data_IF_862130914569
#
_entry.id   IF_862130914569
#
_cell.length_a   1.000
_cell.length_b   1.000
_cell.length_c   1.000
_cell.angle_alpha   90.00
_cell.angle_beta   90.00
_cell.angle_gamma   90.00
#
_symmetry.space_group_name_H-M   'P 1'
#
loop_
_entity.id
_entity.type
_entity.pdbx_description
1 polymer ?
#
# COMPACT_ATOMS: atom_id res chain seq x y z
N UNK A 1 -28.90 -8.45 -17.11
CA UNK A 1 -28.56 -8.14 -16.36
C UNK A 1 -27.99 -6.56 -15.66
N UNK A 2 -27.78 -5.58 -16.54
CA UNK A 2 -27.15 -4.83 -17.14
C UNK A 2 -28.76 -3.85 -16.10
N UNK A 3 -29.79 -4.16 -16.45
CA UNK A 3 -31.19 -3.03 -16.17
C UNK A 3 -31.12 -3.38 -14.36
N UNK A 4 -31.01 -4.60 -14.05
CA UNK A 4 -30.80 -5.20 -12.68
C UNK A 4 -30.00 -4.49 -11.85
N UNK A 5 -29.19 -3.67 -12.22
CA UNK A 5 -27.71 -3.02 -11.21
C UNK A 5 -28.19 -1.17 -11.63
N UNK A 6 -29.42 -1.19 -11.89
CA UNK A 6 -29.83 0.59 -12.03
C UNK A 6 -28.88 1.17 -13.36
N UNK A 7 -28.64 0.22 -14.24
CA UNK A 7 -28.17 0.84 -15.64
C UNK A 7 -28.75 0.64 -17.35
N UNK A 8 -29.36 1.61 -17.52
CA UNK A 8 -29.86 1.31 -18.98
C UNK A 8 -29.10 0.96 -20.13
N UNK A 9 -29.36 -0.11 -20.42
CA UNK A 9 -28.42 -0.41 -21.96
C UNK A 9 -28.38 0.38 -22.58
N UNK A 10 -28.76 1.73 -22.99
CA UNK A 10 -28.35 2.87 -23.67
C UNK A 10 -27.23 3.42 -22.95
N UNK A 11 -26.99 3.62 -21.79
CA UNK A 11 -25.74 3.89 -20.87
C UNK A 11 -24.77 3.28 -21.12
N UNK A 12 -24.92 1.56 -21.42
CA UNK A 12 -24.15 0.55 -20.96
C UNK A 12 -23.11 0.75 -22.60
N UNK A 13 -24.58 0.65 -23.62
CA UNK A 13 -23.44 0.45 -24.76
C UNK A 13 -22.68 2.51 -25.13
N UNK A 14 -23.63 3.24 -24.89
CA UNK A 14 -22.42 4.68 -25.07
C UNK A 14 -21.21 3.88 -24.47
N UNK A 15 -21.17 3.81 -22.96
CA UNK A 15 -20.03 3.72 -22.22
C UNK A 15 -18.88 2.64 -23.14
N UNK A 16 -19.27 1.28 -23.65
CA UNK A 16 -18.82 0.61 -24.48
C UNK A 16 -18.26 1.26 -25.66
N UNK A 17 -18.68 2.15 -26.32
CA UNK A 17 -18.64 2.78 -27.41
C UNK A 17 -17.66 4.14 -27.16
N UNK A 18 -17.33 4.52 -25.95
CA UNK A 18 -16.05 5.68 -25.62
C UNK A 18 -17.28 6.68 -25.91
N UNK A 19 -18.34 6.86 -25.64
CA UNK A 19 -18.94 8.25 -26.09
C UNK A 19 -19.21 8.86 -24.34
N UNK A 20 -19.41 8.26 -23.30
CA UNK A 20 -19.84 8.67 -22.01
C UNK A 20 -18.56 8.04 -20.96
N UNK A 21 -18.32 8.29 -19.70
CA UNK A 21 -18.04 8.07 -18.54
C UNK A 21 -18.77 7.59 -18.16
N UNK A 22 -18.33 6.12 -17.09
CA UNK A 22 -19.67 5.74 -16.40
C UNK A 22 -18.72 6.04 -14.88
N UNK A 23 -19.51 6.02 -13.67
CA UNK A 23 -19.18 6.79 -12.48
C UNK A 23 -18.84 4.82 -11.68
N UNK A 24 -17.92 5.23 -10.86
CA UNK A 24 -17.13 4.52 -10.28
C UNK A 24 -17.76 3.49 -9.31
N UNK A 25 -19.32 3.80 -8.92
CA UNK A 25 -20.32 3.25 -8.35
C UNK A 25 -20.64 2.10 -9.38
N UNK A 26 -21.36 2.53 -10.58
CA UNK A 26 -22.03 1.86 -12.04
C UNK A 26 -20.67 0.58 -11.87
N UNK A 27 -19.03 1.00 -12.52
CA UNK A 27 -18.09 0.13 -12.34
C UNK A 27 -18.31 -0.80 -11.31
N UNK A 28 -18.02 -0.55 -10.29
CA UNK A 28 -17.81 -1.19 -8.78
C UNK A 28 -19.26 -2.20 -9.58
N UNK A 29 -19.90 -2.41 -9.42
CA UNK A 29 -22.33 -2.89 -9.61
C UNK A 29 -21.41 -3.95 -10.90
N UNK A 30 -21.03 -3.12 -11.83
CA UNK A 30 -20.42 -4.05 -12.89
C UNK A 30 -19.33 -5.38 -13.05
N UNK A 31 -18.70 -4.83 -12.17
CA UNK A 31 -17.44 -5.78 -11.73
C UNK A 31 -17.73 -6.62 -10.59
N UNK A 32 -18.29 -6.36 -9.92
CA UNK A 32 -19.72 -7.75 -9.07
C UNK A 32 -20.40 -8.43 -9.33
N UNK A 33 -20.94 -8.22 -10.51
CA UNK A 33 -21.84 -9.20 -11.41
C UNK A 33 -21.63 -9.69 -11.87
N UNK A 34 -20.07 -9.47 -12.61
CA UNK A 34 -18.98 -10.03 -13.30
C UNK A 34 -18.55 -11.07 -12.89
N UNK A 35 -18.03 -11.16 -11.12
CA UNK A 35 -17.27 -11.55 -10.55
C UNK A 35 -15.60 -10.79 -10.97
N UNK A 36 -15.60 -9.88 -11.34
CA UNK A 36 -14.03 -9.95 -12.12
C UNK A 36 -13.42 -8.83 -11.29
N UNK A 37 -12.12 -9.29 -10.54
CA UNK A 37 -11.30 -8.29 -9.76
C UNK A 37 -10.81 -6.87 -10.46
N UNK A 38 -10.59 -6.20 -9.76
CA UNK A 38 -9.87 -4.93 -10.19
C UNK A 38 -8.59 -5.30 -10.68
N UNK A 39 -7.78 -6.46 -10.91
CA UNK A 39 -6.35 -7.10 -11.01
C UNK A 39 -6.46 -7.55 -12.30
N UNK A 40 -7.80 -8.31 -12.58
CA UNK A 40 -8.31 -8.93 -13.82
C UNK A 40 -8.90 -8.14 -14.63
N UNK A 41 -9.50 -6.85 -14.25
CA UNK A 41 -9.83 -5.31 -15.22
C UNK A 41 -8.44 -4.74 -15.58
N UNK A 42 -6.99 -4.82 -14.65
CA UNK A 42 -6.10 -4.61 -15.55
C UNK A 42 -5.17 -5.22 -15.91
N UNK A 43 -5.42 -6.60 -15.66
CA UNK A 43 -4.78 -7.74 -17.58
C UNK A 43 -5.44 -7.72 -18.31
N UNK A 44 -6.74 -7.40 -18.66
CA UNK A 44 -7.67 -7.24 -19.43
C UNK A 44 -7.38 -5.89 -20.01
N UNK A 45 -7.38 -4.88 -20.04
CA UNK A 45 -7.14 -3.47 -20.08
C UNK A 45 -5.58 -3.70 -20.79
N UNK A 46 -4.83 -4.53 -20.85
CA UNK A 46 -3.36 -4.41 -20.99
C UNK A 46 -1.85 -3.04 -20.39
N UNK A 47 -3.65 -2.41 -19.29
CA UNK A 47 -3.04 -2.13 -18.33
C UNK A 47 -2.14 -2.76 -17.42
N UNK A 48 -1.10 -3.15 -17.38
CA UNK A 48 -0.45 -3.86 -16.21
C UNK A 48 0.02 -2.58 -15.03
N UNK A 49 -0.39 -1.36 -15.10
CA UNK A 49 -0.43 -0.69 -13.84
C UNK A 49 -0.72 -0.82 -12.93
N UNK A 50 -1.95 -1.68 -12.71
CA UNK A 50 -2.46 -2.08 -11.67
C UNK A 50 -1.66 -3.25 -10.57
N UNK A 51 -0.42 -3.57 -10.92
CA UNK A 51 0.15 -4.49 -10.06
C UNK A 51 0.34 -3.91 -9.01
N UNK A 52 0.14 -4.64 -8.28
CA UNK A 52 -0.48 -4.52 -6.88
C UNK A 52 1.17 -4.38 -5.95
N UNK A 53 1.76 -3.31 -6.19
CA UNK A 53 3.00 -3.66 -5.57
C UNK A 53 3.05 -3.61 -4.07
N UNK A 54 3.34 -5.01 -4.18
CA UNK A 54 3.86 -6.00 -2.60
C UNK A 54 5.15 -5.93 -2.26
N UNK A 55 5.39 -6.07 -1.06
CA UNK A 55 6.60 -6.29 -0.18
C UNK A 55 7.12 -7.35 -0.99
N UNK A 56 6.43 -9.12 -0.97
CA UNK A 56 6.99 -9.87 -1.55
C UNK A 56 7.43 -9.68 -3.14
N UNK A 57 6.38 -9.18 -3.84
CA UNK A 57 6.64 -8.30 -5.22
C UNK A 57 8.06 -7.69 -5.27
N UNK A 58 8.43 -6.45 -4.60
CA UNK A 58 9.38 -5.52 -4.40
C UNK A 58 10.88 -6.22 -4.03
N UNK A 59 10.64 -7.25 -3.26
CA UNK A 59 11.73 -8.27 -2.43
C UNK A 59 12.00 -9.23 -3.85
N UNK A 60 11.48 -9.21 -4.67
CA UNK A 60 11.33 -10.87 -5.36
C UNK A 60 12.00 -9.93 -6.88
N UNK A 61 11.65 -9.04 -6.96
CA UNK A 61 11.26 -8.68 -8.44
C UNK A 61 12.99 -8.61 -8.99
N UNK A 62 13.55 -8.43 -10.24
CA UNK A 62 14.38 -8.23 -10.89
C UNK A 62 15.08 -6.82 -10.43
N UNK A 63 16.45 -7.02 -9.95
CA UNK A 63 16.93 -5.73 -9.27
C UNK A 63 17.35 -4.59 -10.44
N UNK A 64 17.84 -4.95 -11.53
CA UNK A 64 17.78 -4.09 -12.61
C UNK A 64 16.33 -3.35 -13.20
N UNK A 65 15.30 -3.98 -13.23
CA UNK A 65 14.09 -3.68 -13.54
C UNK A 65 14.08 -2.77 -12.45
N UNK A 66 13.96 -2.87 -11.05
CA UNK A 66 13.42 -1.65 -10.22
C UNK A 66 14.36 -0.69 -10.09
N UNK A 67 16.09 -0.55 -10.67
CA UNK A 67 16.53 0.26 -10.79
C UNK A 67 16.41 1.08 -11.73
N UNK A 68 15.56 0.70 -12.89
CA UNK A 68 15.42 1.33 -13.82
C UNK A 68 13.55 2.44 -14.13
N UNK A 69 13.32 1.71 -13.00
CA UNK A 69 12.04 2.17 -12.26
C UNK A 69 12.39 3.23 -11.61
N UNK A 70 13.44 3.21 -10.41
CA UNK A 70 13.54 4.00 -9.61
C UNK A 70 14.26 5.46 -10.51
N UNK A 71 14.76 5.29 -11.46
CA UNK A 71 15.35 6.06 -12.47
C UNK A 71 14.48 7.04 -13.18
N UNK A 72 13.44 6.52 -12.56
CA UNK A 72 11.94 7.49 -13.69
C UNK A 72 12.07 6.92 -15.36
N UNK A 73 12.62 5.76 -15.73
CA UNK A 73 12.69 5.50 -17.64
C UNK A 73 11.26 5.01 -18.07
N UNK A 74 11.05 4.66 -17.02
CA UNK A 74 8.94 4.36 -16.97
C UNK A 74 8.30 6.00 -16.45
N UNK A 75 7.96 6.77 -17.83
CA UNK A 75 6.62 7.75 -17.45
C UNK A 75 5.73 7.32 -16.74
N UNK A 76 5.43 5.84 -16.38
CA UNK A 76 4.09 5.80 -15.84
C UNK A 76 4.25 5.58 -14.54
N UNK A 77 5.07 5.86 -13.98
CA UNK A 77 5.28 5.50 -12.32
C UNK A 77 5.43 7.15 -11.55
N UNK A 78 4.50 7.23 -10.79
CA UNK A 78 4.36 8.51 -9.54
C UNK A 78 5.65 8.67 -9.12
N UNK A 79 6.54 10.00 -8.96
CA UNK A 79 7.52 10.22 -7.85
C UNK A 79 7.35 9.11 -6.76
N UNK A 80 6.16 9.05 -6.16
CA UNK A 80 6.36 8.02 -5.09
C UNK A 80 6.54 6.89 -5.28
N UNK A 81 6.21 6.19 -6.23
CA UNK A 81 6.65 4.88 -6.65
C UNK A 81 8.05 4.51 -6.89
N UNK A 82 8.63 5.96 -7.65
CA UNK A 82 10.04 5.71 -7.98
C UNK A 82 11.42 5.66 -6.79
N UNK A 83 10.54 6.76 -5.59
CA UNK A 83 10.78 6.58 -4.11
C UNK A 83 10.60 5.46 -3.51
N UNK A 84 10.22 4.69 -4.01
CA UNK A 84 9.59 3.57 -3.26
C UNK A 84 10.81 2.38 -3.52
N UNK A 85 11.01 2.35 -5.36
CA UNK A 85 11.90 1.57 -6.09
C UNK A 85 13.59 2.21 -5.29
N UNK A 86 13.68 3.01 -5.27
CA UNK A 86 14.84 3.68 -4.96
C UNK A 86 15.22 3.34 -3.62
N UNK A 87 14.79 3.15 -2.14
CA UNK A 87 14.26 2.60 -1.21
C UNK A 87 14.91 0.84 -0.77
N UNK A 88 13.98 0.30 -1.99
CA UNK A 88 14.09 -1.04 -1.80
C UNK A 88 15.49 -1.53 -2.49
N UNK A 89 15.98 -0.85 -3.69
CA UNK A 89 17.02 -1.15 -4.44
C UNK A 89 18.37 -0.71 -3.11
N UNK A 90 17.99 0.80 -2.38
CA UNK A 90 19.45 0.82 -1.54
C UNK A 90 19.36 -0.60 -0.64
N UNK A 91 17.99 -0.86 -0.06
CA UNK A 91 18.14 -1.78 0.96
C UNK A 91 18.56 -3.08 0.70
N UNK A 92 18.46 -3.34 -0.74
CA UNK A 92 18.57 -4.95 -1.39
C UNK A 92 20.19 -4.81 -1.81
N UNK A 93 21.01 -3.46 -2.20
CA UNK A 93 22.18 -3.33 -2.05
C UNK A 93 22.80 -3.61 -1.14
N UNK A 94 22.13 -2.98 0.25
CA UNK A 94 23.05 -2.77 1.17
C UNK A 94 23.60 -1.53 1.47
N UNK A 95 22.80 -0.55 0.66
CA UNK A 95 23.31 0.57 0.45
C UNK A 95 22.54 1.40 1.56
N UNK A 96 22.90 2.84 1.78
CA UNK A 96 21.80 3.85 2.53
C UNK A 96 20.32 4.00 2.33
N UNK A 97 19.56 3.69 2.87
CA UNK A 97 18.00 4.35 2.55
C UNK A 97 18.18 5.70 3.52
N UNK A 98 18.89 6.26 3.66
CA UNK A 98 18.41 7.71 4.48
C UNK A 98 17.46 8.67 3.60
N UNK A 99 18.35 8.86 2.59
CA UNK A 99 17.41 10.36 2.11
C UNK A 99 16.03 9.51 1.78
N UNK A 100 15.93 8.54 1.17
CA UNK A 100 14.15 7.75 0.40
C UNK A 100 13.52 7.66 1.47
N UNK A 101 14.05 6.97 2.83
CA UNK A 101 13.33 7.01 4.13
C UNK A 101 13.05 8.48 4.56
N UNK A 102 13.64 9.69 4.10
CA UNK A 102 13.25 11.13 4.74
C UNK A 102 12.02 11.72 3.88
N UNK A 103 12.00 10.95 2.89
CA UNK A 103 11.24 11.87 1.56
C UNK A 103 10.07 11.25 2.09
N UNK A 104 10.20 9.76 1.82
CA UNK A 104 9.03 8.93 2.16
C UNK A 104 8.11 8.98 3.53
N UNK A 105 8.64 9.39 4.57
CA UNK A 105 8.11 9.56 6.12
C UNK A 105 8.25 11.06 5.43
N UNK A 106 8.27 12.02 5.30
CA UNK A 106 7.85 13.71 5.40
C UNK A 106 6.41 13.38 4.49
N UNK A 107 6.11 12.42 3.64
CA UNK A 107 5.16 12.20 3.16
C UNK A 107 3.73 11.57 3.62
N UNK A 108 4.53 10.53 4.38
CA UNK A 108 3.42 9.85 5.48
C UNK A 108 2.58 10.63 6.40
N UNK A 109 3.70 11.17 7.03
CA UNK A 109 3.58 11.80 8.30
C UNK A 109 2.12 12.73 7.58
N UNK A 110 1.99 13.24 6.35
CA UNK A 110 0.82 14.34 6.29
C UNK A 110 -0.12 13.05 5.45
N UNK A 111 -0.41 12.64 5.83
CA UNK A 111 -1.45 11.56 5.30
C UNK A 111 -2.72 11.03 6.53
N UNK A 112 -3.76 11.37 6.18
CA UNK A 112 -4.29 10.70 7.09
C UNK A 112 -4.91 9.43 7.58
N UNK A 113 -5.14 9.03 6.32
CA UNK A 113 -5.76 7.38 6.11
C UNK A 113 -4.38 7.45 4.68
N UNK A 114 -4.06 5.95 5.14
CA UNK A 114 -3.19 5.59 4.12
C UNK A 114 -3.96 4.32 3.11
N UNK A 115 -3.08 4.56 1.78
CA UNK A 115 -3.67 3.51 0.87
C UNK A 115 -2.85 2.31 0.87
N UNK A 116 -2.98 1.03 0.00
CA UNK A 116 -2.01 0.15 0.01
C UNK A 116 -0.72 0.71 0.08
N UNK A 117 -0.43 0.96 -1.20
CA UNK A 117 0.35 1.48 -1.33
C UNK A 117 1.30 2.17 0.06
N UNK A 118 0.72 2.85 0.83
CA UNK A 118 1.45 3.98 1.10
C UNK A 118 1.76 3.09 2.92
N UNK A 119 1.04 1.58 2.99
CA UNK A 119 0.98 0.72 4.10
C UNK A 119 2.44 -0.08 3.68
N UNK A 120 2.52 -0.37 2.24
CA UNK A 120 3.60 -0.95 1.86
C UNK A 120 4.66 -0.50 2.10
N UNK A 121 4.86 1.07 1.43
CA UNK A 121 6.05 2.07 1.82
C UNK A 121 6.57 2.26 3.48
N UNK A 122 5.44 2.32 4.27
CA UNK A 122 5.86 2.21 5.62
C UNK A 122 6.04 0.97 6.28
N UNK A 123 5.70 -0.02 5.17
CA UNK A 123 6.43 -1.25 6.01
C UNK A 123 8.27 -1.67 5.30
N UNK A 124 7.89 -0.98 4.45
CA UNK A 124 9.87 -0.59 3.40
C UNK A 124 10.46 0.17 4.76
N UNK A 125 10.12 1.43 4.87
CA UNK A 125 10.62 2.36 5.85
C UNK A 125 11.17 2.16 7.22
N UNK A 126 10.10 1.18 7.96
CA UNK A 126 10.05 0.95 9.31
C UNK A 126 11.07 0.13 10.07
N UNK A 127 11.65 -0.43 9.92
CA UNK A 127 13.00 -0.36 10.42
C UNK A 127 14.22 0.43 10.92
N UNK A 128 14.07 1.26 9.47
CA UNK A 128 14.77 2.69 9.62
C UNK A 128 14.32 3.94 10.07
N UNK A 129 13.47 3.91 10.71
CA UNK A 129 12.88 5.24 11.45
C UNK A 129 13.06 5.00 13.09
N UNK A 130 13.10 6.60 13.57
CA UNK A 130 12.73 6.49 14.97
C UNK A 130 12.05 6.36 15.85
N UNK A 131 12.09 5.97 16.98
CA UNK A 131 10.33 5.14 17.68
C UNK A 131 9.57 6.04 17.42
N UNK A 132 10.32 7.43 17.69
CA UNK A 132 8.71 9.06 17.60
C UNK A 132 8.80 8.82 16.05
N UNK A 133 9.07 8.85 15.10
CA UNK A 133 8.74 8.73 13.76
C UNK A 133 8.16 7.52 13.62
N UNK A 134 8.17 6.30 14.04
CA UNK A 134 7.69 4.87 13.36
C UNK A 134 6.31 4.97 14.30
N UNK A 135 5.92 5.85 16.13
CA UNK A 135 4.90 5.75 16.48
C UNK A 135 3.95 6.93 15.81
N UNK A 136 4.47 7.71 15.22
CA UNK A 136 3.51 8.83 14.48
C UNK A 136 2.60 8.12 13.38
N UNK A 137 3.49 7.49 12.39
CA UNK A 137 3.16 6.75 11.27
C UNK A 137 2.43 5.34 11.75
N UNK A 138 2.60 4.60 12.72
CA UNK A 138 1.73 2.94 13.17
C UNK A 138 0.41 3.88 13.26
N UNK A 139 0.25 5.32 14.22
CA UNK A 139 -1.28 5.46 14.64
C UNK A 139 -2.14 5.65 13.37
N UNK A 140 -1.79 6.12 12.37
CA UNK A 140 -2.13 6.60 11.06
C UNK A 140 -2.59 5.37 10.28
N UNK A 141 -1.76 4.46 10.55
CA UNK A 141 -1.70 3.05 9.74
C UNK A 141 -2.48 2.80 11.01
N UNK A 142 -3.04 1.81 12.10
CA UNK A 142 -3.92 1.55 12.96
C UNK A 142 -4.73 1.92 12.42
N UNK A 143 -5.50 3.44 11.98
CA UNK A 143 -6.74 4.37 11.71
C UNK A 143 -6.71 3.57 10.38
N UNK A 144 -6.13 3.51 9.69
CA UNK A 144 -6.41 3.10 7.94
C UNK A 144 -6.24 1.39 8.25
N UNK A 145 -6.05 0.54 8.74
CA UNK A 145 -6.51 -0.76 8.77
C UNK A 145 -7.63 -0.82 9.17
N UNK A 146 -8.27 -0.25 9.94
CA UNK A 146 -10.26 -0.48 10.12
C UNK A 146 -10.66 -0.71 8.88
N UNK A 147 -10.16 0.33 8.00
CA UNK A 147 -10.88 0.21 6.41
C UNK A 147 -10.78 -0.73 5.41
N UNK A 148 -9.46 -2.02 5.63
CA UNK A 148 -9.45 -2.77 4.90
C UNK A 148 -9.39 -4.10 5.31
N UNK A 149 -10.30 -4.34 6.70
CA UNK A 149 -10.37 -5.55 7.26
C UNK A 149 -10.89 -6.60 6.44
N UNK A 150 -11.53 -6.00 5.88
CA UNK A 150 -12.39 -7.44 4.82
C UNK A 150 -11.70 -7.44 3.55
N UNK A 151 -10.69 -7.01 3.04
CA UNK A 151 -9.69 -6.85 1.96
C UNK A 151 -8.68 -7.21 1.98
N UNK A 152 -7.53 -7.71 3.43
CA UNK A 152 -6.63 -8.19 3.32
C UNK A 152 -6.10 -9.40 2.58
N UNK A 153 -5.42 -8.77 1.46
CA UNK A 153 -5.15 -9.51 0.15
C UNK A 153 -3.43 -10.43 1.40
N UNK A 154 -3.28 -11.84 0.54
CA UNK A 154 -1.93 -12.38 1.16
C UNK A 154 -0.81 -11.58 0.82
N UNK A 155 -0.92 -10.76 -0.35
CA UNK A 155 0.11 -9.28 -0.44
C UNK A 155 -0.03 -8.64 0.72
N UNK A 156 -1.04 -7.72 1.37
CA UNK A 156 -0.89 -7.44 2.46
C UNK A 156 -0.36 -7.97 3.62
N UNK A 157 -0.25 -9.13 4.15
CA UNK A 157 0.00 -9.85 5.41
C UNK A 157 1.37 -9.86 5.45
N UNK A 158 2.02 -9.54 4.20
CA UNK A 158 3.94 -9.54 4.60
C UNK A 158 4.34 -7.84 4.98
N UNK A 159 3.16 -6.66 4.71
CA UNK A 159 3.21 -5.67 5.01
C UNK A 159 2.86 -5.39 6.44
N UNK A 160 1.58 -5.85 6.48
CA UNK A 160 1.08 -5.89 7.94
C UNK A 160 2.31 -6.56 9.00
N UNK A 161 2.44 -7.67 8.68
CA UNK A 161 3.79 -8.26 9.46
C UNK A 161 4.74 -7.48 9.84
N UNK A 162 5.38 -6.91 8.56
CA UNK A 162 6.57 -6.47 8.72
C UNK A 162 6.59 -5.36 9.30
N UNK A 163 5.30 -4.47 9.54
CA UNK A 163 5.24 -3.15 10.11
C UNK A 163 4.90 -3.72 12.16
N UNK A 164 4.44 -4.92 12.57
CA UNK A 164 4.18 -5.37 13.50
C UNK A 164 5.45 -5.70 14.01
N UNK A 165 6.50 -6.36 13.47
CA UNK A 165 7.09 -6.93 13.87
C UNK A 165 8.50 -5.62 14.37
N UNK A 166 8.49 -4.62 12.87
CA UNK A 166 9.33 -3.36 13.74
C UNK A 166 8.59 -2.81 14.60
N UNK A 167 7.02 -2.88 15.26
CA UNK A 167 6.96 -2.33 16.20
C UNK A 167 7.44 -3.04 17.37
N UNK A 168 7.00 -4.60 17.71
CA UNK A 168 7.54 -5.08 18.60
C UNK A 168 9.40 -4.71 18.68
N UNK A 169 10.14 -4.92 17.88
CA UNK A 169 11.25 -4.57 17.82
C UNK A 169 11.54 -3.08 18.60
N UNK A 170 10.97 -2.08 18.11
CA UNK A 170 11.75 -0.38 18.12
C UNK A 170 10.61 -0.43 19.89
N UNK A 171 9.53 -0.70 20.42
CA UNK A 171 9.11 -0.51 20.97
C UNK A 171 9.01 -1.58 22.65
N UNK A 172 9.34 -2.85 22.12
CA UNK A 172 9.21 -3.67 23.26
C UNK A 172 10.76 -4.70 23.40
N UNK A 173 11.67 -4.60 22.40
CA UNK A 173 12.80 -5.46 22.87
C UNK A 173 13.87 -5.02 22.84
N UNK A 174 14.02 -3.10 22.11
CA UNK A 174 14.94 -2.63 22.45
C UNK A 174 15.10 -1.94 24.00
N UNK A 175 16.08 -1.86 24.56
CA UNK A 175 16.16 -2.23 26.39
C UNK A 175 16.18 -0.09 26.38
N UNK A 176 16.13 0.40 26.07
CA UNK A 176 16.03 1.88 25.70
C UNK A 176 14.85 2.50 25.38
N UNK A 177 13.79 1.57 24.84
CA UNK A 177 12.85 1.84 24.39
C UNK A 177 11.35 0.86 25.12
N UNK A 178 11.95 0.08 26.44
CA UNK A 178 11.05 -0.63 27.36
C UNK A 178 10.09 0.09 27.96
N UNK A 179 9.41 0.12 27.71
CA UNK A 179 8.45 1.04 28.82
C UNK A 179 6.55 0.79 28.81
N UNK A 180 6.34 0.61 30.03
CA UNK A 180 4.54 0.17 30.03
C UNK A 180 3.99 0.97 29.25
N UNK A 181 4.05 2.43 29.14
CA UNK A 181 3.11 2.67 27.89
C UNK A 181 3.57 2.42 26.37
N UNK A 182 4.32 1.98 26.10
CA UNK A 182 5.00 1.57 25.23
C UNK A 182 4.04 -0.13 24.91
N UNK A 183 4.42 -0.68 25.59
CA UNK A 183 3.65 -1.78 25.57
C UNK A 183 2.43 -2.06 25.34
N UNK A 184 1.52 -1.14 26.11
CA UNK A 184 -0.14 -0.45 26.10
C UNK A 184 0.21 -0.37 25.12
N UNK A 185 0.49 0.53 24.24
CA UNK A 185 0.43 1.48 23.05
C UNK A 185 0.27 0.04 21.78
N UNK A 186 1.71 -0.58 21.62
CA UNK A 186 1.36 -2.29 20.77
C UNK A 186 0.10 -3.26 20.85
N UNK A 187 0.22 -3.44 22.74
CA UNK A 187 -1.10 -4.46 22.69
C UNK A 187 -2.46 -3.75 22.26
N UNK A 188 -2.65 -2.10 22.87
CA UNK A 188 -4.13 -1.95 22.31
C UNK A 188 -4.02 -1.71 20.82
N UNK A 189 -3.55 -1.12 20.20
CA UNK A 189 -2.58 -0.75 18.62
C UNK A 189 -3.57 -2.38 18.25
N UNK A 190 -2.60 -3.37 18.02
CA UNK A 190 -2.96 -5.10 17.71
C UNK A 190 -4.58 -5.27 18.22
N UNK A 191 -5.39 -5.16 19.35
CA UNK A 191 -6.43 -5.77 19.38
C UNK A 191 -7.64 -4.78 19.00
N UNK A 192 -7.37 -3.92 18.56
CA UNK A 192 -8.52 -2.55 17.96
C UNK A 192 -8.54 -2.69 16.27
N UNK A 193 -7.32 -3.24 15.99
CA UNK A 193 -7.38 -3.81 14.49
C UNK A 193 -7.91 -5.34 14.34
N UNK A 194 -7.88 -6.05 15.05
CA UNK A 194 -8.42 -7.61 15.51
C UNK A 194 -9.88 -7.71 15.46
N UNK A 195 -10.56 -6.38 16.32
CA UNK A 195 -11.81 -6.68 16.84
C UNK A 195 -12.74 -6.34 15.99
#
# INVERSE_FOLDING_TARGET
>A
KMVALGISKSRYYRFIEGEIDMSMIDMMSIMDALTISFSELGLLTGKSRFQDISIRWLMNADINELTQRAQGVDDQDTDFRKLLFQAVVALRKGESMQEAVTQMYERLVTIDIFTLLDIVAFAVIAPELTVGQFKRLYLCYARSMSNFQNYLTNDMYDAVLTIHLAAVDKLLVQPENRSYDNSMFVIETILNQYS
#
